data_IF_290956998008
#
_entry.id   IF_290956998008
#
_cell.length_a   1.000
_cell.length_b   1.000
_cell.length_c   1.000
_cell.angle_alpha   90.00
_cell.angle_beta   90.00
_cell.angle_gamma   90.00
#
_symmetry.space_group_name_H-M   'P 1'
#
loop_
_entity.id
_entity.type
_entity.pdbx_description
1 polymer ?
#
# COMPACT_ATOMS: atom_id res chain seq x y z
N UNK A 1 44.97 -36.57 -59.36
CA UNK A 1 46.12 -35.55 -59.85
C UNK A 1 46.13 -34.36 -59.51
N UNK A 2 45.79 -33.65 -58.30
CA UNK A 2 47.29 -32.75 -58.06
C UNK A 2 47.23 -31.69 -59.00
N UNK A 3 47.24 -30.20 -58.55
CA UNK A 3 48.27 -30.07 -57.88
C UNK A 3 47.81 -28.43 -57.90
N UNK A 4 47.29 -27.65 -56.50
CA UNK A 4 47.80 -26.24 -55.76
C UNK A 4 48.22 -25.21 -57.48
N UNK A 5 48.28 -24.41 -56.36
CA UNK A 5 48.95 -22.89 -56.82
C UNK A 5 48.29 -21.56 -56.45
N UNK A 6 47.93 -20.73 -55.06
CA UNK A 6 48.14 -19.46 -54.59
C UNK A 6 49.74 -19.07 -55.23
N UNK A 7 49.88 -17.64 -55.22
CA UNK A 7 49.29 -16.91 -54.59
C UNK A 7 49.34 -15.10 -55.22
N UNK A 8 48.63 -14.37 -54.41
CA UNK A 8 48.90 -12.47 -54.81
C UNK A 8 49.04 -12.06 -53.34
N UNK A 9 50.32 -12.04 -52.52
CA UNK A 9 50.08 -10.96 -51.69
C UNK A 9 50.92 -10.05 -52.11
N UNK A 10 50.31 -8.57 -50.74
CA UNK A 10 50.83 -7.16 -51.15
C UNK A 10 50.30 -6.39 -49.83
N UNK A 11 50.85 -6.34 -49.05
CA UNK A 11 50.44 -4.58 -47.82
C UNK A 11 49.62 -5.15 -46.99
N UNK A 12 49.36 -5.13 -45.67
CA UNK A 12 50.78 -4.60 -44.78
C UNK A 12 50.42 -2.73 -44.31
N UNK A 13 49.64 -2.98 -42.73
CA UNK A 13 50.22 -2.34 -41.93
C UNK A 13 49.36 -2.87 -40.49
N UNK A 14 49.59 -3.41 -39.66
CA UNK A 14 49.34 -3.76 -37.99
C UNK A 14 48.94 -2.49 -37.35
N UNK A 15 48.55 -2.31 -36.58
CA UNK A 15 48.63 -1.19 -35.63
C UNK A 15 48.41 -1.41 -33.97
N UNK A 16 49.88 -2.12 -33.56
CA UNK A 16 50.29 -2.27 -32.25
C UNK A 16 50.10 -1.11 -31.45
N UNK A 17 49.34 -0.86 -30.76
CA UNK A 17 49.63 -0.06 -29.28
C UNK A 17 49.47 -0.54 -28.56
N UNK A 18 50.88 -1.26 -27.95
CA UNK A 18 51.56 -1.54 -26.67
C UNK A 18 52.22 -0.76 -26.05
N UNK A 19 51.81 0.36 -25.30
CA UNK A 19 52.16 0.80 -23.97
C UNK A 19 51.06 1.05 -22.54
N UNK A 20 51.49 0.88 -21.63
CA UNK A 20 52.70 0.34 -21.04
C UNK A 20 52.66 1.86 -19.39
N UNK A 21 52.12 1.80 -18.82
CA UNK A 21 52.06 2.13 -17.15
C UNK A 21 51.60 1.32 -16.23
N UNK A 22 52.40 0.93 -15.16
CA UNK A 22 51.64 0.23 -14.01
C UNK A 22 51.55 1.56 -12.67
N UNK A 23 50.67 0.69 -12.10
CA UNK A 23 50.34 0.90 -10.80
C UNK A 23 50.64 2.32 -10.24
N UNK A 24 49.62 2.54 -9.48
CA UNK A 24 50.25 3.21 -8.05
C UNK A 24 48.31 2.63 -7.19
N UNK A 25 48.31 1.59 -6.40
CA UNK A 25 46.90 1.35 -5.17
C UNK A 25 47.31 2.58 -4.55
N UNK A 26 46.57 3.03 -3.65
CA UNK A 26 46.54 4.07 -2.55
C UNK A 26 45.40 3.14 -1.97
N UNK A 27 46.26 2.59 -0.72
CA UNK A 27 45.16 2.30 0.65
C UNK A 27 45.80 3.30 1.52
N UNK A 28 44.66 3.64 2.26
CA UNK A 28 45.43 4.22 3.75
C UNK A 28 43.95 4.87 4.04
N UNK A 29 43.06 4.47 5.52
CA UNK A 29 43.59 3.52 6.24
C UNK A 29 43.01 4.01 7.37
N UNK A 30 42.17 3.38 8.41
CA UNK A 30 40.98 3.20 9.24
C UNK A 30 41.45 4.13 10.60
N UNK A 31 40.01 4.88 10.68
CA UNK A 31 39.93 5.31 12.31
C UNK A 31 38.63 4.93 13.02
N UNK A 32 38.36 3.87 13.42
CA UNK A 32 38.61 3.77 14.90
C UNK A 32 37.63 4.51 15.75
N UNK A 33 37.01 2.96 16.58
CA UNK A 33 36.19 3.02 17.60
C UNK A 33 36.21 3.82 18.61
N UNK A 34 35.09 4.43 19.09
CA UNK A 34 34.86 4.71 20.56
C UNK A 34 33.61 4.40 20.89
N UNK A 35 33.15 3.67 21.25
CA UNK A 35 33.27 3.25 22.52
C UNK A 35 32.09 4.43 23.53
N UNK A 36 31.65 4.50 24.53
CA UNK A 36 30.99 3.38 25.64
C UNK A 36 29.68 4.28 26.63
N UNK A 37 28.72 3.21 27.10
CA UNK A 37 28.21 2.93 28.04
C UNK A 37 27.26 4.74 29.17
N UNK A 38 26.33 4.59 29.16
CA UNK A 38 25.46 5.45 30.40
C UNK A 38 24.39 4.76 30.25
N UNK A 39 23.70 4.06 31.10
CA UNK A 39 23.18 3.48 32.41
C UNK A 39 21.54 5.13 32.45
N UNK A 40 20.57 3.84 32.71
CA UNK A 40 19.87 2.99 33.66
C UNK A 40 18.50 3.82 34.25
N UNK A 41 18.11 2.95 34.42
CA UNK A 41 16.86 3.36 35.61
C UNK A 41 16.08 4.60 35.84
N UNK A 42 15.00 4.81 35.65
CA UNK A 42 13.97 4.76 36.76
C UNK A 42 12.54 3.96 36.57
N UNK A 43 12.37 3.21 37.59
CA UNK A 43 11.00 2.50 37.30
C UNK A 43 10.46 3.46 38.42
N UNK A 44 9.01 4.21 37.68
CA UNK A 44 7.81 4.35 39.05
C UNK A 44 6.16 3.73 38.71
N UNK A 45 6.25 2.81 39.37
CA UNK A 45 4.65 2.50 39.81
C UNK A 45 4.24 3.14 40.75
N UNK A 46 3.11 3.71 39.56
CA UNK A 46 2.33 3.97 41.18
C UNK A 46 0.60 3.59 40.44
N UNK A 47 0.03 2.25 40.98
CA UNK A 47 -0.87 1.98 40.94
C UNK A 47 -1.86 2.53 42.05
N UNK A 48 -2.71 3.61 41.92
CA UNK A 48 -3.81 4.05 43.70
C UNK A 48 -5.02 4.63 42.79
N UNK A 49 -5.99 4.22 43.18
CA UNK A 49 -7.19 5.30 42.67
C UNK A 49 -8.63 4.55 42.98
N UNK A 50 -8.92 3.36 42.65
CA UNK A 50 -10.14 2.86 42.65
C UNK A 50 -11.04 3.63 43.93
N UNK A 51 -12.06 4.63 43.35
CA UNK A 51 -13.16 5.30 44.45
C UNK A 51 -14.23 4.47 43.68
N UNK A 52 -15.15 3.50 44.51
CA UNK A 52 -16.49 3.43 43.78
C UNK A 52 -17.29 4.48 44.51
N UNK A 53 -18.16 5.01 44.01
CA UNK A 53 -18.73 6.37 44.66
C UNK A 53 -20.05 5.40 45.18
N UNK A 54 -20.09 5.84 46.47
CA UNK A 54 -21.37 5.76 47.04
C UNK A 54 -22.37 5.71 46.00
N UNK A 55 -23.23 4.28 46.00
CA UNK A 55 -24.43 4.10 45.60
C UNK A 55 -25.56 4.40 46.47
N UNK A 56 -26.50 5.90 46.39
CA UNK A 56 -27.46 6.41 46.72
C UNK A 56 -28.70 5.79 47.11
N UNK A 57 -28.94 5.19 47.70
CA UNK A 57 -30.24 4.51 47.72
C UNK A 57 -31.10 5.11 48.28
N UNK A 58 -31.91 6.32 48.35
CA UNK A 58 -32.82 6.67 48.58
C UNK A 58 -33.93 5.64 48.45
N UNK A 59 -34.31 5.35 50.09
CA UNK A 59 -35.13 4.27 51.09
C UNK A 59 -36.82 5.08 50.32
N UNK A 60 -37.53 4.03 49.70
CA UNK A 60 -38.82 4.47 49.11
C UNK A 60 -39.87 4.36 50.40
N UNK A 61 -40.64 5.35 50.75
CA UNK A 61 -41.98 5.35 51.06
C UNK A 61 -42.87 4.10 50.33
N UNK A 62 -43.13 3.16 50.80
CA UNK A 62 -44.42 2.07 50.31
C UNK A 62 -45.61 3.61 50.46
N UNK A 63 -46.11 4.19 49.25
CA UNK A 63 -47.53 4.26 48.97
C UNK A 63 -48.04 4.60 47.49
N UNK A 64 -48.95 4.23 47.53
CA UNK A 64 -49.57 3.61 45.71
C UNK A 64 -48.97 4.93 45.04
N UNK A 65 -48.26 3.82 43.72
CA UNK A 65 -48.30 4.37 42.67
C UNK A 65 -48.78 3.47 41.54
N UNK A 66 -49.89 3.94 40.58
CA UNK A 66 -50.22 3.29 39.80
C UNK A 66 -49.57 2.72 38.98
N UNK A 67 -50.32 0.98 38.33
CA UNK A 67 -49.01 0.76 37.76
C UNK A 67 -49.37 1.08 36.38
N UNK A 68 -48.11 1.48 35.92
CA UNK A 68 -48.38 2.03 34.57
C UNK A 68 -47.49 0.72 33.29
N UNK A 69 -48.80 -0.37 32.84
CA UNK A 69 -48.52 -0.72 32.05
C UNK A 69 -46.92 0.03 30.86
N UNK A 70 -46.48 -1.01 30.90
CA UNK A 70 -45.25 -0.22 29.65
C UNK A 70 -45.75 -0.14 28.75
N UNK A 71 -45.86 1.02 27.75
CA UNK A 71 -46.42 1.03 26.50
C UNK A 71 -45.63 0.56 25.40
N UNK A 72 -45.67 -0.08 24.47
CA UNK A 72 -45.19 -0.65 23.51
C UNK A 72 -44.03 0.05 23.16
N UNK A 73 -42.56 -0.25 23.11
CA UNK A 73 -41.50 0.67 22.95
C UNK A 73 -41.72 0.90 21.01
N UNK A 74 -42.32 2.49 21.08
CA UNK A 74 -41.82 3.21 19.83
C UNK A 74 -41.40 2.55 18.46
N UNK A 75 -41.79 2.57 17.55
CA UNK A 75 -40.92 1.85 16.08
C UNK A 75 -39.50 2.79 15.89
N UNK A 76 -38.43 1.33 16.60
CA UNK A 76 -37.02 2.48 16.07
C UNK A 76 -36.95 3.01 15.05
N UNK A 77 -36.62 3.87 14.07
CA UNK A 77 -36.32 4.25 12.95
C UNK A 77 -34.66 3.08 12.83
N UNK A 78 -34.91 2.33 11.83
CA UNK A 78 -33.40 1.49 11.57
C UNK A 78 -32.43 2.98 10.95
N UNK A 79 -31.40 2.78 11.81
CA UNK A 79 -30.02 2.89 11.25
C UNK A 79 -29.76 2.95 9.97
N UNK A 80 -29.04 3.89 8.86
CA UNK A 80 -28.54 3.73 7.74
C UNK A 80 -27.67 2.57 7.71
N UNK A 81 -27.64 1.38 6.59
CA UNK A 81 -26.73 0.46 6.80
C UNK A 81 -25.76 1.10 5.54
N UNK A 82 -24.57 0.61 6.01
CA UNK A 82 -23.70 0.71 4.53
C UNK A 82 -24.04 -0.54 3.71
N UNK A 83 -23.77 0.15 2.42
CA UNK A 83 -24.02 -0.61 1.50
C UNK A 83 -22.46 -1.45 1.41
N UNK A 84 -22.70 -2.90 0.98
CA UNK A 84 -21.80 -4.08 1.21
C UNK A 84 -20.77 -3.58 0.10
N UNK A 85 -20.64 -3.08 -0.78
CA UNK A 85 -19.68 -2.61 -1.96
C UNK A 85 -19.10 -1.39 -1.20
N UNK A 86 -18.71 -1.44 0.39
CA UNK A 86 -18.12 -0.46 0.93
C UNK A 86 -17.77 -0.95 2.35
N UNK A 87 -16.18 -1.02 2.62
CA UNK A 87 -15.79 -1.67 4.01
C UNK A 87 -14.93 -0.50 4.94
N UNK A 88 -14.93 -0.41 6.04
CA UNK A 88 -14.13 0.44 7.01
C UNK A 88 -13.32 -0.92 7.21
N UNK A 89 -11.60 -0.94 7.62
CA UNK A 89 -10.84 -1.68 8.40
C UNK A 89 -10.73 -3.00 7.49
N UNK A 90 -11.05 -3.32 6.36
CA UNK A 90 -11.33 -4.55 5.89
C UNK A 90 -11.69 -4.18 4.28
N UNK A 91 -11.76 -5.34 3.65
CA UNK A 91 -11.74 -5.37 2.00
C UNK A 91 -13.62 -5.11 2.10
N UNK A 92 -14.05 -4.44 0.98
CA UNK A 92 -15.45 -4.28 0.50
C UNK A 92 -15.74 -5.69 -0.29
N UNK A 93 -17.12 -6.57 -0.03
CA UNK A 93 -17.57 -7.99 -1.06
C UNK A 93 -17.02 -7.37 -2.19
N UNK A 94 -16.87 -8.17 -3.18
CA UNK A 94 -16.00 -8.16 -4.31
C UNK A 94 -15.02 -7.43 -4.61
N UNK A 95 -14.10 -6.61 -3.75
CA UNK A 95 -13.17 -6.16 -4.35
C UNK A 95 -11.67 -7.25 -4.90
N UNK A 96 -11.48 -6.94 -5.09
CA UNK A 96 -10.27 -7.41 -6.40
C UNK A 96 -8.73 -7.78 -5.74
N UNK A 97 -8.62 -8.44 -4.49
CA UNK A 97 -7.72 -8.60 -3.82
C UNK A 97 -6.27 -9.26 -4.08
N UNK A 98 -6.72 -10.14 -4.93
CA UNK A 98 -5.31 -11.00 -6.02
C UNK A 98 -4.39 -9.40 -6.75
N UNK A 99 -5.15 -8.69 -6.92
CA UNK A 99 -5.02 -7.28 -7.77
C UNK A 99 -4.09 -6.34 -6.97
N UNK A 100 -4.83 -6.19 -5.52
CA UNK A 100 -4.66 -4.91 -4.88
C UNK A 100 -4.64 -5.83 -3.27
N UNK A 101 -3.84 -6.43 -2.93
CA UNK A 101 -3.39 -7.37 -1.73
C UNK A 101 -3.14 -5.94 -0.90
N UNK A 102 -3.27 -6.30 0.69
CA UNK A 102 -2.96 -5.32 1.55
C UNK A 102 -1.26 -5.62 1.96
N UNK A 103 -0.55 -4.38 1.43
CA UNK A 103 1.16 -4.68 2.17
C UNK A 103 1.31 -5.26 3.12
N UNK A 104 2.61 -5.75 3.35
CA UNK A 104 2.89 -6.26 4.75
C UNK A 104 3.15 -5.08 5.71
N UNK A 105 2.13 -5.32 6.85
CA UNK A 105 2.42 -4.29 7.95
C UNK A 105 1.62 -2.83 7.57
N UNK A 106 0.79 -2.75 6.33
CA UNK A 106 0.10 -2.12 5.84
C UNK A 106 -1.63 -2.12 6.46
N UNK A 107 -2.22 -0.88 6.47
CA UNK A 107 -3.51 -1.60 7.42
C UNK A 107 -4.83 -1.08 6.78
N UNK A 108 -5.77 -1.70 6.28
CA UNK A 108 -6.85 -1.07 5.60
C UNK A 108 -7.84 -0.32 6.42
N UNK A 109 -7.66 1.41 6.21
CA UNK A 109 -8.38 2.55 6.31
C UNK A 109 -9.62 1.89 5.76
N UNK A 110 -10.05 2.40 4.56
CA UNK A 110 -11.57 2.05 3.73
C UNK A 110 -11.02 1.65 2.42
N UNK A 111 -12.37 0.84 2.08
CA UNK A 111 -12.02 0.27 0.71
C UNK A 111 -13.99 -0.27 -0.14
N UNK A 112 -13.50 0.22 -1.01
CA UNK A 112 -14.91 -0.22 -2.20
C UNK A 112 -14.74 -0.56 -3.64
N UNK A 113 -15.84 -1.62 -3.92
CA UNK A 113 -15.61 -2.34 -4.89
C UNK A 113 -16.94 -2.18 -5.93
N UNK A 114 -17.20 -1.27 -6.96
CA UNK A 114 -18.70 -0.86 -7.63
C UNK A 114 -18.35 -1.39 -8.84
N UNK A 115 -19.35 -2.87 -8.98
CA UNK A 115 -19.10 -3.37 -10.41
C UNK A 115 -19.99 -2.78 -11.49
N UNK A 116 -19.65 -2.50 -12.80
CA UNK A 116 -20.81 -1.84 -13.80
C UNK A 116 -20.85 -3.22 -14.56
N UNK A 117 -22.00 -2.63 -15.31
CA UNK A 117 -22.59 -3.61 -16.52
C UNK A 117 -21.85 -3.99 -17.52
N UNK A 118 -20.10 -3.39 -17.93
CA UNK A 118 -19.29 -3.34 -18.66
C UNK A 118 -18.43 -4.76 -18.50
N UNK A 119 -18.39 -5.06 -17.33
CA UNK A 119 -17.39 -5.70 -16.85
C UNK A 119 -16.40 -5.32 -16.16
N UNK A 120 -16.56 -3.82 -15.98
CA UNK A 120 -15.35 -3.42 -15.01
C UNK A 120 -15.61 -2.77 -13.78
N UNK A 121 -14.97 -2.82 -12.39
CA UNK A 121 -14.72 -2.92 -10.83
C UNK A 121 -14.64 -1.43 -11.05
N UNK A 122 -15.38 -0.24 -10.59
CA UNK A 122 -14.52 1.01 -9.58
C UNK A 122 -14.19 0.47 -8.72
N UNK A 123 -12.77 0.66 -8.25
CA UNK A 123 -12.05 0.20 -6.64
C UNK A 123 -11.62 1.79 -6.58
N UNK A 124 -11.77 1.70 -4.62
CA UNK A 124 -10.81 2.21 -3.95
C UNK A 124 -10.49 1.60 -2.95
N UNK A 125 -8.97 1.96 -2.48
CA UNK A 125 -8.59 1.17 -1.09
C UNK A 125 -7.81 2.23 -0.29
N UNK A 126 -7.79 2.81 0.16
CA UNK A 126 -7.25 3.63 1.29
C UNK A 126 -6.00 3.10 2.82
N UNK A 127 -4.81 2.95 2.64
CA UNK A 127 -3.81 2.29 3.48
C UNK A 127 -3.55 3.36 4.37
N UNK A 128 -2.97 3.04 5.31
CA UNK A 128 -2.02 3.26 6.71
C UNK A 128 -0.83 2.47 6.65
N UNK A 129 0.46 2.85 6.16
CA UNK A 129 1.46 1.91 6.62
C UNK A 129 2.59 3.30 7.17
N UNK A 130 3.49 2.29 8.31
CA UNK A 130 4.47 2.99 8.70
C UNK A 130 6.01 3.15 7.67
N UNK A 131 5.71 2.22 6.31
CA UNK A 131 6.93 1.93 5.74
C UNK A 131 7.25 3.05 4.73
N UNK A 132 8.38 3.62 4.18
CA UNK A 132 8.43 4.50 3.48
C UNK A 132 7.63 4.84 2.05
N UNK A 133 7.65 5.43 1.79
CA UNK A 133 6.88 6.12 0.18
C UNK A 133 7.43 5.31 -0.59
N UNK A 134 8.75 4.96 -1.19
CA UNK A 134 9.30 4.31 -1.59
C UNK A 134 8.65 2.64 -2.09
N UNK A 135 8.85 2.15 -0.72
CA UNK A 135 8.50 0.54 -0.44
C UNK A 135 7.25 0.51 -0.85
N UNK A 136 6.45 1.26 -0.03
CA UNK A 136 4.79 1.16 -0.20
C UNK A 136 4.43 1.32 -1.68
N UNK A 137 4.98 2.30 -2.44
CA UNK A 137 4.73 2.01 -4.14
C UNK A 137 5.23 0.55 -4.09
N UNK A 138 6.97 -0.01 -4.18
CA UNK A 138 7.58 -0.93 -4.73
C UNK A 138 6.23 -2.42 -4.35
N UNK A 139 5.91 -2.12 -3.39
CA UNK A 139 4.65 -3.27 -2.55
C UNK A 139 3.48 -3.45 -3.13
N UNK A 140 3.03 -2.24 -3.51
CA UNK A 140 1.45 -1.81 -4.22
C UNK A 140 1.42 -2.12 -5.97
N UNK A 141 2.95 -1.80 -6.68
CA UNK A 141 3.13 -2.15 -7.66
C UNK A 141 3.73 -3.56 -8.16
N UNK A 142 4.18 -3.92 -7.41
CA UNK A 142 4.72 -5.17 -7.61
C UNK A 142 3.32 -6.10 -8.45
N UNK A 143 2.07 -6.60 -7.58
CA UNK A 143 1.24 -7.48 -7.69
C UNK A 143 0.74 -6.46 -9.51
N UNK A 144 0.87 -4.97 -9.16
CA UNK A 144 -0.03 -4.67 -10.93
C UNK A 144 0.81 -5.19 -11.77
N UNK A 145 2.16 -4.75 -12.15
CA UNK A 145 3.36 -4.93 -12.86
C UNK A 145 3.04 -7.07 -13.15
N UNK A 146 2.91 -7.43 -12.30
CA UNK A 146 2.92 -8.62 -12.47
C UNK A 146 1.39 -9.65 -13.25
N UNK A 147 0.27 -8.65 -13.15
CA UNK A 147 -1.03 -8.51 -13.46
C UNK A 147 -0.58 -7.96 -15.17
N UNK A 148 0.36 -7.34 -15.46
CA UNK A 148 0.83 -6.74 -16.97
C UNK A 148 0.46 -5.27 -17.12
N UNK A 149 -0.23 -4.44 -15.71
CA UNK A 149 -0.10 -3.04 -15.77
C UNK A 149 0.90 -2.62 -15.93
N UNK A 150 1.31 -1.66 -17.24
CA UNK A 150 2.08 -0.48 -17.11
C UNK A 150 2.29 0.06 -16.48
N UNK A 151 3.10 0.68 -15.43
CA UNK A 151 3.23 2.16 -14.73
C UNK A 151 3.58 3.27 -15.43
N UNK A 152 3.13 4.43 -15.12
CA UNK A 152 3.62 5.62 -15.85
C UNK A 152 3.33 6.73 -14.59
N UNK A 153 4.66 7.42 -14.92
CA UNK A 153 4.79 8.52 -13.61
C UNK A 153 3.71 9.74 -13.67
N UNK A 154 2.99 9.79 -12.66
CA UNK A 154 2.00 10.75 -12.36
C UNK A 154 3.08 11.91 -11.60
N UNK A 155 2.55 12.99 -12.72
CA UNK A 155 3.32 14.45 -11.77
C UNK A 155 2.59 14.21 -10.63
N UNK A 156 3.81 14.14 -9.17
CA UNK A 156 2.62 14.16 -7.78
C UNK A 156 2.08 15.59 -7.67
N UNK A 157 0.48 15.23 -7.39
CA UNK A 157 -0.06 16.18 -7.28
C UNK A 157 0.04 17.38 -6.32
N UNK A 158 -0.73 18.26 -5.88
CA UNK A 158 -0.76 19.19 -4.79
C UNK A 158 -0.63 18.21 -3.84
N UNK A 159 -0.03 18.59 -2.74
CA UNK A 159 -0.08 18.17 -1.42
C UNK A 159 0.38 16.38 -1.05
N UNK A 160 0.51 15.55 -2.59
CA UNK A 160 0.97 14.40 -2.46
C UNK A 160 2.60 14.15 -2.68
N UNK A 161 3.22 13.27 -1.51
CA UNK A 161 4.51 12.90 -1.90
C UNK A 161 4.90 12.36 -3.15
N UNK A 162 3.94 11.58 -4.06
CA UNK A 162 4.31 10.46 -4.55
C UNK A 162 3.08 10.43 -5.32
N UNK A 163 3.06 10.08 -6.92
CA UNK A 163 1.65 9.05 -7.57
C UNK A 163 2.43 8.80 -9.08
N UNK A 164 1.74 7.66 -9.01
CA UNK A 164 1.83 6.71 -10.03
C UNK A 164 0.43 6.03 -11.06
N UNK A 165 0.35 6.43 -11.44
CA UNK A 165 -0.74 5.74 -12.73
C UNK A 165 -0.25 4.37 -13.07
N UNK A 166 -1.23 3.42 -13.39
CA UNK A 166 -0.98 1.84 -14.20
C UNK A 166 -1.92 1.84 -14.44
N UNK A 167 -1.64 1.64 -15.80
CA UNK A 167 -3.09 1.12 -17.32
C UNK A 167 -2.97 -0.56 -18.03
N UNK A 168 -3.40 -1.16 -17.65
CA UNK A 168 -3.44 -2.61 -18.65
C UNK A 168 -4.37 -2.35 -20.07
N UNK A 169 -4.11 -2.81 -21.18
CA UNK A 169 -5.30 -3.09 -22.30
C UNK A 169 -5.21 -4.17 -22.68
N UNK A 170 -6.06 -4.68 -22.78
CA UNK A 170 -6.90 -6.12 -22.56
C UNK A 170 -8.17 -5.93 -24.57
N UNK A 171 -7.96 -6.80 -25.07
CA UNK A 171 -8.10 -6.81 -26.70
C UNK A 171 -9.43 -8.00 -26.10
N UNK A 172 -10.20 -7.70 -25.80
CA UNK A 172 -11.73 -8.43 -26.11
C UNK A 172 -12.14 -8.74 -27.23
N UNK A 173 -13.14 -9.44 -27.73
CA UNK A 173 -14.33 -9.88 -28.86
C UNK A 173 -15.37 -8.66 -28.67
N UNK A 174 -15.65 -8.12 -27.57
CA UNK A 174 -16.63 -6.91 -27.46
C UNK A 174 -15.90 -5.83 -27.96
N UNK A 175 -14.37 -5.39 -27.75
CA UNK A 175 -13.59 -3.90 -27.90
C UNK A 175 -12.28 -4.18 -26.84
N UNK A 176 -11.72 -3.24 -26.75
CA UNK A 176 -10.41 -2.73 -26.10
C UNK A 176 -10.94 -2.59 -24.73
N UNK A 177 -10.87 -3.26 -23.37
CA UNK A 177 -10.85 -2.93 -22.60
C UNK A 177 -9.95 -2.40 -21.49
N UNK A 178 -9.99 -1.51 -21.16
CA UNK A 178 -8.92 -0.33 -20.67
C UNK A 178 -9.73 -0.38 -19.50
N UNK A 179 -8.30 -0.92 -18.01
CA UNK A 179 -8.13 -0.38 -17.14
C UNK A 179 -7.21 0.66 -16.56
N UNK A 180 -7.30 1.06 -15.53
CA UNK A 180 -6.39 1.97 -14.78
C UNK A 180 -6.91 2.64 -13.73
N UNK A 181 -5.49 2.50 -12.86
CA UNK A 181 -5.54 2.81 -11.48
C UNK A 181 -4.44 3.79 -10.74
N UNK A 182 -4.62 4.60 -10.00
CA UNK A 182 -3.91 5.55 -9.39
C UNK A 182 -3.78 5.16 -8.37
N UNK A 183 -2.21 5.47 -7.57
CA UNK A 183 -1.89 5.33 -6.57
C UNK A 183 -0.93 6.41 -5.98
N UNK A 184 -1.85 7.50 -5.17
CA UNK A 184 -1.31 8.63 -4.35
C UNK A 184 -0.82 8.18 -3.32
N UNK A 185 0.63 8.74 -2.44
CA UNK A 185 1.01 8.78 -1.33
C UNK A 185 1.30 10.09 -1.21
N UNK A 186 0.32 10.12 0.45
CA UNK A 186 1.06 11.11 1.38
C UNK A 186 1.27 11.12 2.85
N UNK A 187 2.49 11.71 2.67
CA UNK A 187 3.77 11.42 4.02
C UNK A 187 3.73 12.15 4.74
N UNK A 188 2.61 11.79 6.05
CA UNK A 188 2.70 13.09 6.92
C UNK A 188 4.02 12.87 8.33
N UNK A 189 4.96 12.25 7.87
CA UNK A 189 6.26 12.19 8.57
C UNK A 189 6.36 10.86 9.29
N UNK A 190 5.05 10.50 10.04
CA UNK A 190 4.83 9.01 10.96
C UNK A 190 4.31 8.02 10.01
N UNK A 191 3.42 8.38 8.95
CA UNK A 191 2.88 7.48 8.42
C UNK A 191 2.89 7.93 6.88
N UNK A 192 2.71 6.82 6.31
CA UNK A 192 2.05 6.60 4.72
C UNK A 192 0.81 6.67 4.66
N UNK A 193 -0.06 8.03 4.01
CA UNK A 193 -1.12 7.26 4.10
C UNK A 193 -1.82 7.14 2.28
N UNK A 194 -2.02 6.22 1.93
CA UNK A 194 -2.04 5.75 0.48
C UNK A 194 -3.47 5.98 -0.05
N UNK A 195 -3.73 6.11 -0.71
CA UNK A 195 -5.11 6.07 -2.23
C UNK A 195 -4.94 5.01 -3.21
N UNK A 196 -5.53 4.24 -3.54
CA UNK A 196 -5.66 3.46 -5.09
C UNK A 196 -6.76 4.02 -5.14
N UNK A 197 -7.13 3.99 -6.42
CA UNK A 197 -8.71 4.35 -7.06
C UNK A 197 -8.51 3.97 -8.29
N UNK A 198 -9.47 3.47 -8.82
CA UNK A 198 -9.94 3.32 -10.36
C UNK A 198 -10.90 2.43 -11.00
N UNK A 199 -10.91 1.88 -12.02
CA UNK A 199 -11.69 0.90 -12.61
C UNK A 199 -10.43 -0.49 -12.95
N UNK A 200 -10.98 -1.78 -12.79
CA UNK A 200 -10.09 -3.01 -13.04
C UNK A 200 -11.25 -3.85 -13.61
N UNK A 201 -10.75 -4.68 -14.75
CA UNK A 201 -12.03 -5.76 -14.61
C UNK A 201 -12.37 -6.61 -13.60
N UNK A 202 -13.84 -6.66 -13.51
CA UNK A 202 -14.40 -7.90 -12.07
C UNK A 202 -13.86 -8.49 -12.13
N UNK A 203 -13.61 -9.14 -10.62
CA UNK A 203 -13.35 -10.72 -10.09
C UNK A 203 -14.11 -11.33 -10.83
N UNK A 204 -13.21 -12.92 -11.34
CA UNK A 204 -13.95 -13.63 -11.95
C UNK A 204 -13.83 -14.37 -10.41
N UNK A 205 -15.47 -14.57 -10.45
CA UNK A 205 -15.90 -15.33 -8.96
C UNK A 205 -15.35 -16.92 -9.29
#
# INVERSE_FOLDING_TARGET
>A
MTVDGTPGATGGRSWRARYGVRVTRRPSAPAALAALVGVALVTVVLAAGCTPAPSGRLGTPADDMPSVQPSPPAPVTALPTFDASTAVGGYAEGFPQDLLPTPAGAQIVASSAQSDDGGLTRVSLNLSSARTTDEVLADVGAPLAAAGFAETAAGAGSGLTAQTAWTRRTDRPEGQLVETLLVGVLDDGARRLVTISGTVQAPQG
#
